data_IF_917028885462
#
_entry.id   IF_917028885462
#
_cell.length_a   1.000
_cell.length_b   1.000
_cell.length_c   1.000
_cell.angle_alpha   90.00
_cell.angle_beta   90.00
_cell.angle_gamma   90.00
#
_symmetry.space_group_name_H-M   'P 1'
#
loop_
_entity.id
_entity.type
_entity.pdbx_description
1 polymer ?
#
# COMPACT_ATOMS: atom_id res chain seq x y z
N UNK A 1 5.47 22.22 28.17
CA UNK A 1 5.40 22.19 26.29
C UNK A 1 5.54 20.48 26.05
N UNK A 2 3.89 20.14 26.05
CA UNK A 2 4.48 18.51 24.97
C UNK A 2 4.42 18.30 23.82
N UNK A 3 5.67 18.06 23.18
CA UNK A 3 5.47 17.81 21.64
C UNK A 3 5.02 16.58 21.38
N UNK A 4 4.00 16.67 20.11
CA UNK A 4 3.13 15.41 19.36
C UNK A 4 4.05 15.25 18.62
N UNK A 5 4.52 13.63 18.57
CA UNK A 5 4.66 13.30 17.21
C UNK A 5 3.72 13.80 15.61
N UNK A 6 4.53 14.56 14.79
CA UNK A 6 3.83 14.17 13.91
C UNK A 6 3.34 12.63 13.00
N UNK A 7 3.73 11.67 13.95
CA UNK A 7 3.76 10.26 13.00
C UNK A 7 2.10 10.16 13.06
N UNK A 8 1.12 9.34 12.07
CA UNK A 8 0.19 8.95 12.03
C UNK A 8 -0.18 8.42 13.09
N UNK A 9 -1.17 8.42 13.96
CA UNK A 9 -1.81 7.42 14.58
C UNK A 9 -2.52 6.33 13.99
N UNK A 10 -2.33 5.18 14.70
CA UNK A 10 -2.52 3.82 14.28
C UNK A 10 -3.78 3.37 14.98
N UNK A 11 -4.53 3.55 15.75
CA UNK A 11 -5.40 3.19 16.52
C UNK A 11 -6.53 4.07 16.58
N UNK A 12 -7.73 4.35 16.49
CA UNK A 12 -8.71 4.59 16.85
C UNK A 12 -8.79 5.03 18.64
N UNK A 13 -8.35 4.78 19.30
CA UNK A 13 -8.31 4.73 20.78
C UNK A 13 -7.23 5.80 21.12
N UNK A 14 -6.40 6.58 20.30
CA UNK A 14 -5.35 7.68 19.88
C UNK A 14 -6.13 8.60 19.33
N UNK A 15 -7.51 8.71 19.17
CA UNK A 15 -7.93 10.00 18.17
C UNK A 15 -8.87 10.92 18.79
N UNK A 16 -7.69 11.82 19.17
CA UNK A 16 -8.03 13.26 19.65
C UNK A 16 -8.98 14.36 18.94
N UNK A 17 -9.43 13.96 17.73
CA UNK A 17 -10.43 14.64 17.00
C UNK A 17 -11.73 14.45 16.68
N UNK A 18 -11.88 13.03 17.09
CA UNK A 18 -12.78 12.53 16.91
C UNK A 18 -13.55 12.54 15.56
N UNK A 19 -12.68 11.44 15.06
CA UNK A 19 -12.63 11.36 13.58
C UNK A 19 -13.33 9.56 13.27
N UNK A 20 -12.58 8.91 14.50
CA UNK A 20 -12.91 7.27 14.82
C UNK A 20 -14.26 6.97 14.10
N UNK A 21 -15.21 8.16 14.63
CA UNK A 21 -16.72 7.54 14.12
C UNK A 21 -16.96 7.40 12.92
N UNK A 22 -16.78 8.72 11.87
CA UNK A 22 -16.60 8.51 10.79
C UNK A 22 -15.25 7.87 9.79
N UNK A 23 -14.51 7.32 10.19
CA UNK A 23 -13.91 6.40 9.71
C UNK A 23 -14.46 4.40 9.84
N UNK A 24 -15.49 4.72 11.33
CA UNK A 24 -15.89 3.57 11.21
C UNK A 24 -17.21 3.60 10.60
N UNK A 25 -18.17 4.64 9.74
CA UNK A 25 -18.84 4.78 9.20
C UNK A 25 -18.43 4.42 7.79
N UNK A 26 -17.13 4.83 7.19
CA UNK A 26 -16.58 4.28 6.15
C UNK A 26 -16.05 3.20 6.00
N UNK A 27 -15.82 2.69 6.93
CA UNK A 27 -15.75 1.11 6.82
C UNK A 27 -16.66 0.00 6.67
N UNK A 28 -17.94 0.19 7.26
CA UNK A 28 -19.03 -0.43 7.25
C UNK A 28 -19.80 -0.34 6.24
N UNK A 29 -19.57 0.81 5.16
CA UNK A 29 -19.79 1.18 3.97
C UNK A 29 -18.88 0.44 3.43
N UNK A 30 -17.61 0.20 3.26
CA UNK A 30 -16.96 -0.63 2.46
C UNK A 30 -17.17 -2.32 2.45
N UNK A 31 -17.28 -2.42 3.67
CA UNK A 31 -18.17 -3.56 4.27
C UNK A 31 -19.38 -4.38 3.70
N UNK A 32 -20.32 -3.46 3.27
CA UNK A 32 -22.02 -3.58 2.57
C UNK A 32 -21.75 -3.26 1.26
N UNK A 33 -20.87 -3.02 0.92
CA UNK A 33 -20.67 -2.85 -0.62
C UNK A 33 -20.75 -4.51 -1.61
N UNK A 34 -21.75 -4.32 -2.39
CA UNK A 34 -22.10 -6.13 -2.64
C UNK A 34 -22.14 -5.91 -3.91
N UNK A 35 -21.57 -4.63 -4.86
CA UNK A 35 -21.92 -4.51 -6.82
C UNK A 35 -20.83 -5.52 -6.93
N UNK A 36 -21.12 -6.10 -8.03
CA UNK A 36 -20.05 -6.72 -8.84
C UNK A 36 -18.78 -5.70 -8.75
N UNK A 37 -18.90 -4.29 -9.24
CA UNK A 37 -17.77 -3.27 -10.00
C UNK A 37 -16.86 -2.94 -8.50
N UNK A 38 -15.23 -2.60 -8.97
CA UNK A 38 -14.64 -2.59 -7.92
C UNK A 38 -15.10 -0.81 -8.13
N UNK A 39 -14.79 -0.70 -5.99
CA UNK A 39 -14.96 0.76 -5.76
C UNK A 39 -13.62 1.30 -5.64
N UNK A 40 -13.76 2.08 -5.79
CA UNK A 40 -12.41 3.28 -5.55
C UNK A 40 -12.79 5.21 -4.60
N UNK A 41 -12.21 5.00 -3.14
CA UNK A 41 -12.13 5.82 -2.30
C UNK A 41 -11.22 6.85 -2.56
N UNK A 42 -11.50 8.02 -3.21
CA UNK A 42 -9.94 9.02 -2.47
C UNK A 42 -10.32 9.66 -0.72
N UNK A 43 -8.85 10.04 -0.30
CA UNK A 43 -9.36 10.75 1.03
C UNK A 43 -8.06 12.27 0.90
N UNK A 44 -9.17 13.09 0.28
CA UNK A 44 -8.23 14.98 0.17
C UNK A 44 -8.44 15.48 1.59
N UNK A 45 -7.19 16.22 1.45
CA UNK A 45 -7.08 17.32 2.75
C UNK A 45 -6.03 18.04 2.37
N UNK A 46 -5.33 18.86 3.42
CA UNK A 46 -4.23 19.24 3.57
C UNK A 46 -3.21 18.82 3.66
N UNK A 47 -2.06 18.87 3.78
CA UNK A 47 -1.04 18.31 4.50
C UNK A 47 -1.06 19.00 5.99
N UNK A 48 -0.14 17.34 6.40
CA UNK A 48 -0.65 17.45 8.27
C UNK A 48 -2.07 17.42 8.44
N UNK A 49 -2.80 17.33 7.43
CA UNK A 49 -4.40 17.23 7.99
C UNK A 49 -4.99 16.02 8.70
N UNK A 50 -3.78 14.68 9.13
CA UNK A 50 -4.02 13.34 9.64
C UNK A 50 -4.81 12.21 8.66
N UNK A 51 -4.66 12.76 7.64
CA UNK A 51 -5.71 11.64 6.46
C UNK A 51 -4.67 10.24 6.80
N UNK A 52 -3.10 10.20 7.08
CA UNK A 52 -3.44 8.51 6.91
C UNK A 52 -3.46 7.79 8.28
N UNK A 53 -3.44 8.76 9.56
CA UNK A 53 -4.46 8.48 10.46
C UNK A 53 -5.65 7.45 10.66
N UNK A 54 -6.59 8.95 9.64
CA UNK A 54 -8.02 8.68 9.28
C UNK A 54 -7.68 6.98 8.42
N UNK A 55 -7.06 6.66 7.51
CA UNK A 55 -7.11 5.65 6.82
C UNK A 55 -6.72 4.55 7.70
N UNK A 56 -5.30 4.72 8.85
CA UNK A 56 -5.55 3.94 9.87
C UNK A 56 -6.54 3.09 10.33
N UNK A 57 -7.00 4.83 10.92
CA UNK A 57 -8.81 3.93 11.85
C UNK A 57 -9.52 3.28 10.82
N UNK A 58 -9.78 3.69 9.81
CA UNK A 58 -10.45 2.78 8.35
C UNK A 58 -10.13 1.37 8.77
N UNK A 59 -8.82 1.42 8.09
CA UNK A 59 -8.29 0.11 8.07
C UNK A 59 -8.22 -1.05 9.60
N UNK A 60 -8.08 -0.45 11.20
CA UNK A 60 -8.46 -0.98 12.19
C UNK A 60 -9.51 -1.92 12.30
N UNK A 61 -11.14 -1.72 11.49
CA UNK A 61 -11.93 -2.61 11.60
C UNK A 61 -11.61 -4.07 10.66
N UNK A 62 -10.87 -4.01 9.98
CA UNK A 62 -10.29 -5.35 8.90
C UNK A 62 -9.65 -6.25 10.13
N UNK A 63 -8.27 -5.79 10.72
CA UNK A 63 -7.23 -6.33 10.94
C UNK A 63 -7.58 -7.33 11.46
N UNK A 64 -8.74 -7.95 12.04
CA UNK A 64 -8.55 -9.36 12.45
C UNK A 64 -9.86 -10.02 11.46
N UNK A 65 -9.86 -9.92 10.45
CA UNK A 65 -11.02 -10.58 9.60
C UNK A 65 -10.54 -11.32 8.29
N UNK A 66 -9.95 -12.47 8.29
CA UNK A 66 -9.74 -13.39 7.54
C UNK A 66 -10.39 -13.10 5.83
N UNK A 67 -11.45 -12.78 6.18
CA UNK A 67 -12.46 -12.10 5.06
C UNK A 67 -11.25 -10.80 4.04
N UNK A 68 -10.58 -10.31 4.50
CA UNK A 68 -10.19 -9.19 3.96
C UNK A 68 -8.48 -9.19 4.01
N UNK A 69 -8.09 -9.10 2.20
CA UNK A 69 -6.50 -8.96 2.46
C UNK A 69 -6.35 -7.42 1.84
N UNK A 70 -5.62 -6.84 3.38
CA UNK A 70 -4.87 -5.23 3.52
C UNK A 70 -3.76 -5.23 2.75
N UNK A 71 -3.96 -4.84 1.72
CA UNK A 71 -2.66 -4.32 1.24
C UNK A 71 -2.34 -2.96 1.33
N UNK A 72 -0.74 -2.77 2.03
CA UNK A 72 -0.85 -1.11 1.80
C UNK A 72 0.40 -0.85 1.09
N UNK A 73 0.62 0.05 -0.06
CA UNK A 73 1.36 0.61 -1.59
C UNK A 73 1.63 2.15 -1.34
N UNK A 74 2.66 2.01 -0.73
CA UNK A 74 3.47 3.69 -0.71
C UNK A 74 4.50 3.78 -1.83
N UNK A 75 3.90 4.58 -2.51
CA UNK A 75 5.39 4.89 -3.65
C UNK A 75 6.12 6.21 -3.50
N UNK A 76 7.04 6.46 -2.19
CA UNK A 76 7.36 7.51 -2.08
C UNK A 76 8.78 7.42 -2.91
N UNK A 77 9.54 6.51 -3.44
CA UNK A 77 10.71 6.57 -3.83
C UNK A 77 10.56 5.55 -5.20
N UNK A 78 9.96 6.27 -6.13
CA UNK A 78 10.00 5.93 -7.28
C UNK A 78 10.09 6.65 -8.47
N UNK A 79 11.09 6.46 -9.01
CA UNK A 79 11.87 7.30 -9.90
C UNK A 79 11.20 7.21 -11.66
N UNK A 80 10.32 6.01 -12.07
CA UNK A 80 9.68 6.10 -13.15
C UNK A 80 8.24 5.25 -12.78
N UNK A 81 7.57 5.75 -14.15
CA UNK A 81 6.38 5.21 -14.12
C UNK A 81 6.33 3.69 -14.07
N UNK A 82 7.12 3.30 -14.70
CA UNK A 82 7.74 1.70 -14.85
C UNK A 82 7.62 0.92 -13.76
N UNK A 83 8.68 1.93 -13.20
CA UNK A 83 8.81 1.28 -11.63
C UNK A 83 7.90 1.00 -10.56
N UNK A 84 6.84 2.32 -10.60
CA UNK A 84 5.72 2.39 -10.25
C UNK A 84 4.83 0.90 -10.19
N UNK A 85 4.62 0.91 -11.47
CA UNK A 85 3.88 -0.10 -11.91
C UNK A 85 4.07 -1.46 -11.29
N UNK A 86 5.62 -1.83 -11.54
CA UNK A 86 6.64 -2.97 -11.09
C UNK A 86 6.37 -3.25 -9.76
N UNK A 87 6.60 -1.77 -8.93
CA UNK A 87 6.29 -1.97 -7.77
C UNK A 87 5.01 -2.44 -7.06
N UNK A 88 4.11 -1.85 -7.68
CA UNK A 88 2.89 -2.73 -7.11
C UNK A 88 2.43 -3.61 -7.31
N UNK A 89 2.68 -4.20 -8.82
CA UNK A 89 2.45 -5.30 -8.74
C UNK A 89 3.24 -6.60 -8.26
N UNK A 90 4.74 -6.12 -8.00
CA UNK A 90 4.82 -7.08 -7.23
C UNK A 90 4.80 -7.09 -5.43
N UNK A 91 4.37 -6.08 -4.77
CA UNK A 91 3.62 -5.66 -3.68
C UNK A 91 2.34 -6.32 -3.76
N UNK A 92 1.44 -6.43 -4.09
CA UNK A 92 0.13 -7.21 -4.68
C UNK A 92 0.61 -8.69 -4.49
N UNK A 93 1.56 -9.14 -5.62
CA UNK A 93 1.42 -10.68 -5.78
C UNK A 93 2.32 -11.77 -4.28
N UNK A 94 3.11 -10.78 -3.73
CA UNK A 94 3.69 -11.01 -2.27
C UNK A 94 3.08 -11.09 -1.32
N UNK A 95 2.25 -10.32 -0.89
CA UNK A 95 0.84 -9.78 0.15
C UNK A 95 -0.11 -10.87 -0.08
N UNK A 96 -0.82 -11.15 -1.02
CA UNK A 96 -1.79 -12.56 -1.85
C UNK A 96 -1.05 -13.90 -1.67
N UNK A 97 0.31 -14.05 -1.69
CA UNK A 97 0.80 -15.05 -1.38
C UNK A 97 0.82 -15.29 -0.12
N UNK A 98 0.88 -14.64 0.56
CA UNK A 98 1.29 -14.82 2.45
C UNK A 98 -0.04 -15.18 3.27
N UNK A 99 -1.08 -14.68 2.56
CA UNK A 99 -2.27 -15.12 3.15
C UNK A 99 -2.95 -16.09 3.22
N UNK A 100 -2.87 -16.70 1.79
CA UNK A 100 -3.65 -17.98 1.43
C UNK A 100 -2.65 -19.06 0.48
N UNK A 101 -1.63 -19.64 1.05
CA UNK A 101 -0.59 -20.19 0.48
C UNK A 101 -1.33 -21.36 0.27
N UNK A 102 -2.33 -22.21 1.11
CA UNK A 102 -3.25 -23.70 0.08
C UNK A 102 -4.26 -23.29 -1.11
N UNK A 103 -4.44 -21.74 -1.13
CA UNK A 103 -5.45 -22.19 -2.31
C UNK A 103 -4.83 -21.63 -3.78
N UNK A 104 -4.95 -22.48 -4.78
CA UNK A 104 -4.27 -23.06 -5.78
C UNK A 104 -4.97 -21.63 -6.77
N UNK A 105 -6.23 -20.88 -6.69
CA UNK A 105 -6.32 -19.93 -7.45
C UNK A 105 -5.81 -19.07 -7.22
N UNK A 106 -5.26 -18.57 -5.41
CA UNK A 106 -4.70 -17.72 -5.34
C UNK A 106 -3.15 -17.72 -5.52
N UNK A 107 -2.55 -18.82 -5.55
CA UNK A 107 -1.07 -18.87 -5.94
C UNK A 107 -1.00 -18.91 -7.40
N UNK A 108 -2.00 -19.28 -7.96
CA UNK A 108 -2.03 -18.52 -9.49
C UNK A 108 -2.21 -17.28 -10.14
N UNK A 109 -2.98 -16.45 -9.51
CA UNK A 109 -3.12 -14.69 -9.24
C UNK A 109 -1.40 -14.38 -9.17
N UNK A 110 -1.36 -15.08 -7.99
CA UNK A 110 0.27 -14.17 -7.02
C UNK A 110 0.95 -14.36 -8.55
N UNK A 111 1.33 -15.81 -9.40
CA UNK A 111 2.00 -16.29 -10.14
C UNK A 111 1.90 -15.03 -11.12
N UNK A 112 1.17 -14.71 -11.99
CA UNK A 112 0.98 -13.82 -12.89
C UNK A 112 1.23 -12.85 -12.38
N UNK A 113 0.60 -11.99 -11.31
CA UNK A 113 0.58 -10.35 -10.87
C UNK A 113 2.81 -10.63 -10.51
N UNK A 114 3.63 -11.50 -10.10
CA UNK A 114 4.92 -11.59 -10.41
C UNK A 114 5.50 -11.48 -11.76
N UNK A 115 4.62 -12.17 -12.27
CA UNK A 115 5.27 -11.70 -14.33
C UNK A 115 5.13 -10.53 -14.54
N UNK A 116 4.06 -9.64 -13.98
CA UNK A 116 3.61 -8.92 -15.04
C UNK A 116 4.45 -8.12 -14.06
N UNK A 117 4.25 -7.71 -12.87
CA UNK A 117 6.01 -7.13 -12.13
C UNK A 117 7.39 -7.23 -13.00
N UNK A 118 7.46 -8.23 -13.46
CA UNK A 118 8.95 -8.65 -13.91
C UNK A 118 8.93 -7.82 -15.38
N UNK A 119 7.61 -7.85 -15.83
CA UNK A 119 7.43 -7.14 -17.61
C UNK A 119 7.83 -5.86 -17.47
N UNK A 120 7.35 -5.22 -16.26
CA UNK A 120 7.08 -3.54 -15.89
C UNK A 120 8.99 -3.44 -15.36
N UNK A 121 9.58 -4.29 -14.92
CA UNK A 121 11.07 -3.85 -14.14
C UNK A 121 11.67 -3.08 -14.91
N UNK A 122 12.20 -2.49 -14.93
CA UNK A 122 12.91 -1.18 -15.40
C UNK A 122 14.07 -2.32 -16.11
N UNK A 123 14.87 -2.71 -17.33
CA UNK A 123 16.00 -3.07 -17.59
C UNK A 123 17.06 -2.58 -17.18
N UNK A 124 17.95 -3.36 -16.34
CA UNK A 124 18.88 -2.54 -15.26
C UNK A 124 20.09 -1.14 -16.05
N UNK A 125 19.76 -0.33 -15.17
CA UNK A 125 20.84 0.82 -14.81
C UNK A 125 21.65 -0.70 -14.64
N UNK A 126 22.83 -1.26 -15.45
CA UNK A 126 23.97 -1.17 -15.68
C UNK A 126 24.60 -0.08 -15.39
N UNK A 127 25.20 0.51 -14.40
CA UNK A 127 26.11 1.90 -14.76
C UNK A 127 26.81 1.61 -15.52
N UNK A 128 27.36 2.26 -16.58
CA UNK A 128 27.94 1.69 -17.53
C UNK A 128 29.36 1.72 -16.81
N UNK A 129 30.43 0.75 -16.75
CA UNK A 129 31.39 0.49 -16.25
C UNK A 129 32.42 1.39 -16.70
N UNK A 130 32.48 2.63 -16.98
CA UNK A 130 32.84 4.15 -16.81
C UNK A 130 33.26 4.49 -16.09
N UNK A 131 33.43 3.91 -14.61
CA UNK A 131 33.99 4.99 -13.51
C UNK A 131 35.41 3.91 -13.39
N UNK A 132 35.63 2.85 -13.50
CA UNK A 132 36.90 1.62 -13.23
C UNK A 132 38.10 2.18 -14.49
N UNK A 133 38.50 3.10 -15.15
CA UNK A 133 39.57 3.73 -15.51
C UNK A 133 39.91 5.35 -15.18
N UNK A 134 41.06 5.29 -14.77
CA UNK A 134 41.32 6.72 -14.45
C UNK A 134 41.35 7.50 -13.34
N UNK A 135 42.47 7.28 -12.82
CA UNK A 135 43.91 7.20 -12.71
C UNK A 135 44.44 8.73 -12.84
N UNK A 136 45.38 9.44 -12.25
CA UNK A 136 46.26 10.08 -11.85
C UNK A 136 45.98 11.51 -11.95
N UNK A 137 45.65 12.71 -11.31
CA UNK A 137 46.17 14.06 -10.54
C UNK A 137 45.31 14.36 -9.58
#
# INVERSE_FOLDING_TARGET
MIFYSEKPIISKEHDLLGRAKVASYLAKEIEHYKNKDSLTIGIVGKWGSGKTSFINMVLENFKENDKYIVIKFNPWNISSRKQLISDFFLQLSNNIKKENKSDKIIGTIGKSLGTLSKFFKPLGLIPPLSLLVWGVI
#
